data_IF_063729321947
#
_entry.id   IF_063729321947
#
_cell.length_a   1.000
_cell.length_b   1.000
_cell.length_c   1.000
_cell.angle_alpha   90.00
_cell.angle_beta   90.00
_cell.angle_gamma   90.00
#
_symmetry.space_group_name_H-M   'P 1'
#
loop_
_entity.id
_entity.type
_entity.pdbx_description
1 polymer ?
#
# COMPACT_ATOMS: atom_id res chain seq x y z
N UNK A 1 1.29 -15.06 45.62
CA UNK A 1 1.61 -14.67 44.97
C UNK A 1 1.12 -12.87 44.13
N UNK A 2 1.62 -12.32 44.09
CA UNK A 2 1.32 -10.12 44.18
C UNK A 2 0.60 -10.27 43.03
N UNK A 3 -0.20 -9.95 42.99
CA UNK A 3 -1.55 -9.10 42.23
C UNK A 3 -0.33 -8.28 41.18
N UNK A 4 -0.26 -7.19 41.65
CA UNK A 4 0.85 -6.37 41.01
C UNK A 4 1.79 -6.95 39.60
N UNK A 5 2.24 -7.71 39.98
CA UNK A 5 3.16 -8.51 39.18
C UNK A 5 2.32 -9.62 38.41
N UNK A 6 1.52 -9.98 38.58
CA UNK A 6 0.42 -10.80 37.46
C UNK A 6 -0.35 -9.29 36.74
N UNK A 7 -0.60 -8.72 37.37
CA UNK A 7 -1.00 -7.42 35.98
C UNK A 7 -0.13 -6.74 35.15
N UNK A 8 0.81 -6.62 35.44
CA UNK A 8 2.13 -5.88 34.96
C UNK A 8 2.63 -7.24 34.03
N UNK A 9 2.97 -8.69 34.13
CA UNK A 9 3.13 -9.67 33.31
C UNK A 9 1.89 -9.57 31.95
N UNK A 10 0.73 -9.48 32.61
CA UNK A 10 -0.48 -9.62 31.58
C UNK A 10 -0.21 -8.49 30.74
N UNK A 11 -0.61 -7.00 31.23
CA UNK A 11 0.05 -5.92 30.22
C UNK A 11 1.41 -5.89 29.37
N UNK A 12 2.53 -6.61 29.85
CA UNK A 12 3.54 -6.96 29.37
C UNK A 12 3.36 -7.83 27.99
N UNK A 13 2.86 -9.24 28.30
CA UNK A 13 2.38 -10.32 27.06
C UNK A 13 1.29 -9.21 26.10
N UNK A 14 0.31 -8.72 26.86
CA UNK A 14 -0.69 -7.74 25.77
C UNK A 14 -0.04 -7.09 25.25
N UNK A 15 0.74 -6.32 25.45
CA UNK A 15 2.21 -5.58 24.49
C UNK A 15 2.75 -6.19 23.53
N UNK A 16 2.75 -7.46 24.08
CA UNK A 16 4.04 -8.35 23.06
C UNK A 16 3.05 -8.78 21.98
N UNK A 17 2.12 -9.48 22.04
CA UNK A 17 0.71 -9.54 21.25
C UNK A 17 0.39 -8.63 20.24
N UNK A 18 0.75 -7.13 20.70
CA UNK A 18 0.34 -5.88 20.32
C UNK A 18 0.50 -5.62 18.91
N UNK A 19 2.29 -5.84 19.39
CA UNK A 19 3.46 -5.48 18.66
C UNK A 19 4.60 -6.22 18.58
N UNK A 20 4.15 -7.64 17.06
CA UNK A 20 5.02 -8.82 17.29
C UNK A 20 6.50 -8.13 16.64
N UNK A 21 7.52 -8.84 16.75
CA UNK A 21 8.84 -8.56 16.58
C UNK A 21 9.01 -8.96 15.30
N UNK A 22 9.43 -8.15 13.85
CA UNK A 22 9.61 -8.54 12.90
C UNK A 22 11.06 -9.47 12.49
N UNK A 23 10.67 -10.61 12.13
CA UNK A 23 11.54 -11.66 12.06
C UNK A 23 12.43 -11.14 10.30
N UNK A 24 13.92 -11.17 10.39
CA UNK A 24 14.93 -10.74 9.11
C UNK A 24 14.07 -11.55 7.88
N UNK A 25 13.57 -12.70 7.92
CA UNK A 25 12.62 -13.23 6.93
C UNK A 25 11.41 -12.95 6.85
N UNK A 26 10.87 -11.94 7.67
CA UNK A 26 9.88 -11.26 7.29
C UNK A 26 10.20 -9.74 6.57
N UNK A 27 11.17 -9.14 6.73
CA UNK A 27 11.72 -7.69 6.20
C UNK A 27 12.59 -8.35 4.58
N UNK A 28 12.85 -9.66 4.93
CA UNK A 28 13.24 -9.76 3.38
C UNK A 28 12.13 -10.30 2.52
N UNK A 29 11.06 -10.94 2.67
CA UNK A 29 10.08 -11.55 2.10
C UNK A 29 9.58 -9.85 1.38
N UNK A 30 9.25 -8.97 2.06
CA UNK A 30 8.53 -7.47 2.14
C UNK A 30 8.99 -7.02 1.01
N UNK A 31 10.57 -6.95 1.52
CA UNK A 31 11.92 -6.14 0.34
C UNK A 31 11.31 -7.44 -1.39
N UNK A 32 11.32 -8.32 -1.19
CA UNK A 32 11.64 -9.38 -2.33
C UNK A 32 10.17 -8.77 -2.83
N UNK A 33 9.05 -8.95 -2.25
CA UNK A 33 7.81 -8.75 -3.22
C UNK A 33 7.64 -7.15 -3.69
N UNK A 34 7.82 -6.04 -3.22
CA UNK A 34 8.12 -5.01 -3.33
C UNK A 34 8.43 -4.58 -4.57
N UNK A 35 10.03 -5.58 -4.47
CA UNK A 35 11.00 -5.26 -5.99
C UNK A 35 10.73 -6.15 -6.91
N UNK A 36 9.72 -7.10 -6.58
CA UNK A 36 9.34 -7.61 -7.81
C UNK A 36 7.96 -6.78 -8.06
N UNK A 37 7.42 -6.43 -7.75
CA UNK A 37 6.27 -5.52 -7.61
C UNK A 37 6.87 -4.21 -8.58
N UNK A 38 7.78 -4.05 -8.51
CA UNK A 38 8.46 -2.23 -9.10
C UNK A 38 8.92 -2.92 -10.28
N UNK A 39 9.34 -4.14 -10.69
CA UNK A 39 10.07 -4.70 -12.03
C UNK A 39 8.67 -4.93 -12.99
N UNK A 40 7.25 -5.30 -12.27
CA UNK A 40 6.18 -5.36 -12.82
C UNK A 40 5.67 -4.12 -12.99
N UNK A 41 6.25 -3.22 -12.78
CA UNK A 41 5.65 -1.71 -13.07
C UNK A 41 7.23 -0.84 -13.84
N UNK A 42 7.54 -1.44 -14.32
CA UNK A 42 8.37 -1.01 -15.17
C UNK A 42 8.27 -0.16 -16.50
N UNK A 43 6.58 -0.30 -16.90
CA UNK A 43 6.07 0.67 -18.09
C UNK A 43 5.64 1.55 -17.25
N UNK A 44 5.44 2.24 -16.23
CA UNK A 44 6.00 3.67 -15.94
C UNK A 44 6.58 5.33 -16.68
N UNK A 45 7.81 4.64 -16.56
CA UNK A 45 8.30 5.73 -17.47
C UNK A 45 7.54 6.40 -18.56
N UNK A 46 6.84 5.47 -19.58
CA UNK A 46 6.05 5.18 -20.65
C UNK A 46 4.62 6.18 -20.23
N UNK A 47 4.17 5.77 -19.26
CA UNK A 47 2.90 6.08 -18.85
C UNK A 47 2.82 7.57 -18.28
N UNK A 48 4.43 8.20 -17.28
CA UNK A 48 4.01 9.02 -16.77
C UNK A 48 3.86 10.66 -17.73
N UNK A 49 4.57 9.87 -19.10
CA UNK A 49 4.03 11.39 -20.32
C UNK A 49 3.27 11.25 -20.46
N UNK A 50 1.80 10.49 -20.15
CA UNK A 50 0.48 10.64 -20.37
C UNK A 50 -0.20 11.09 -19.16
N UNK A 51 0.17 11.46 -18.12
CA UNK A 51 0.22 12.23 -16.83
C UNK A 51 -0.52 13.73 -17.02
N UNK A 52 0.08 13.95 -17.96
CA UNK A 52 0.00 15.47 -18.52
C UNK A 52 -1.17 15.58 -19.28
N UNK A 53 -1.58 14.52 -19.28
CA UNK A 53 -3.41 14.43 -20.16
C UNK A 53 -4.58 14.09 -19.52
N UNK A 54 -4.38 12.95 -18.91
CA UNK A 54 -5.01 11.68 -18.38
C UNK A 54 -4.66 11.91 -16.86
N UNK A 55 -5.57 12.73 -16.08
CA UNK A 55 -5.56 12.38 -14.42
C UNK A 55 -5.39 10.99 -14.04
N UNK A 56 -4.81 10.62 -13.09
CA UNK A 56 -4.59 9.40 -12.55
C UNK A 56 -4.48 8.11 -13.54
N UNK A 57 -3.96 8.18 -14.93
CA UNK A 57 -3.68 7.06 -15.71
C UNK A 57 -2.55 6.27 -14.49
N UNK A 58 -1.45 6.81 -14.03
CA UNK A 58 -0.24 6.08 -13.51
C UNK A 58 -0.96 5.15 -12.59
N UNK A 59 -1.65 5.23 -12.13
CA UNK A 59 -2.25 5.09 -10.52
C UNK A 59 -3.36 3.47 -11.08
N UNK A 60 -4.25 3.89 -12.58
CA UNK A 60 -4.53 2.82 -12.85
C UNK A 60 -3.60 1.37 -13.03
N UNK A 61 -2.57 1.79 -14.19
CA UNK A 61 -1.79 0.85 -14.66
C UNK A 61 -1.27 0.44 -13.74
N UNK A 62 -0.68 1.06 -12.46
CA UNK A 62 -0.07 0.84 -11.63
C UNK A 62 -0.80 -0.34 -10.16
N UNK A 63 -1.99 0.48 -10.48
CA UNK A 63 -3.26 -0.09 -9.54
C UNK A 63 -3.25 -1.77 -8.96
N UNK A 64 -3.41 -2.61 -10.16
CA UNK A 64 -3.42 -3.58 -9.93
C UNK A 64 -2.37 -4.57 -9.31
N UNK A 65 -1.00 -4.17 -9.87
CA UNK A 65 0.10 -4.50 -9.74
C UNK A 65 -0.03 -4.36 -8.11
N UNK A 66 0.40 -3.23 -7.51
CA UNK A 66 0.43 -2.58 -6.29
C UNK A 66 -0.48 -3.22 -5.46
N UNK A 67 -2.17 -3.33 -5.53
CA UNK A 67 -2.63 -4.00 -5.05
C UNK A 67 -2.49 -5.91 -4.58
N UNK A 68 -1.91 -6.39 -5.89
CA UNK A 68 -1.74 -7.92 -6.06
C UNK A 68 -0.57 -8.14 -5.04
N UNK A 69 0.33 -7.56 -5.24
CA UNK A 69 1.26 -7.77 -4.58
C UNK A 69 1.46 -7.42 -3.18
N UNK A 70 1.11 -6.66 -3.12
CA UNK A 70 1.05 -6.10 -1.74
C UNK A 70 -0.19 -6.95 -0.79
N UNK A 71 -1.09 -7.36 -1.22
CA UNK A 71 -2.33 -8.31 -0.96
C UNK A 71 -1.51 -9.54 -0.44
N UNK A 72 -0.33 -9.73 -1.16
CA UNK A 72 0.46 -11.29 -0.93
C UNK A 72 1.08 -11.32 -0.32
N UNK A 73 2.43 -9.78 -0.12
CA UNK A 73 2.69 -9.70 1.11
C UNK A 73 2.32 -9.52 2.67
N UNK A 74 1.60 -8.66 2.52
CA UNK A 74 0.10 -8.33 3.70
C UNK A 74 -0.15 -9.89 4.49
N UNK A 75 -0.80 -10.74 3.61
CA UNK A 75 -0.85 -11.87 3.64
C UNK A 75 -0.19 -12.91 4.57
N UNK A 76 0.81 -13.24 3.83
CA UNK A 76 2.19 -13.63 4.57
C UNK A 76 2.55 -13.33 6.04
N UNK A 77 3.07 -11.55 5.96
CA UNK A 77 3.12 -11.12 6.95
C UNK A 77 2.22 -10.31 7.73
N UNK A 78 1.32 -10.69 8.60
CA UNK A 78 0.23 -10.61 9.25
C UNK A 78 0.67 -9.66 10.27
N UNK A 79 1.65 -8.77 10.59
CA UNK A 79 1.74 -7.67 11.26
C UNK A 79 1.34 -6.23 11.24
N UNK A 80 1.03 -5.38 12.11
CA UNK A 80 1.42 -4.31 12.02
C UNK A 80 2.42 -3.46 11.72
N UNK A 81 2.52 -2.63 10.72
CA UNK A 81 3.32 -1.88 10.05
C UNK A 81 4.03 -2.60 8.75
N UNK A 82 3.27 -4.09 8.72
CA UNK A 82 4.04 -4.20 6.88
C UNK A 82 3.72 -3.68 5.66
N UNK A 83 2.56 -2.67 6.01
CA UNK A 83 2.29 -2.43 4.39
C UNK A 83 3.42 -1.16 4.58
N UNK A 84 3.56 -0.43 5.54
CA UNK A 84 4.29 0.72 5.47
C UNK A 84 5.39 0.26 5.26
N UNK A 85 6.27 -0.87 5.34
CA UNK A 85 7.64 -0.86 4.85
C UNK A 85 7.69 -1.44 3.12
N UNK A 86 6.53 -2.26 3.30
CA UNK A 86 6.41 -2.52 1.88
C UNK A 86 5.97 -1.28 0.63
N UNK A 87 5.62 0.05 1.20
CA UNK A 87 5.07 1.32 0.75
C UNK A 87 6.22 2.26 1.08
N UNK A 88 7.45 2.19 1.99
CA UNK A 88 8.84 2.62 2.34
C UNK A 88 9.84 1.74 1.07
N UNK A 89 9.95 0.54 1.40
CA UNK A 89 10.62 -0.10 -0.07
C UNK A 89 10.47 -0.06 -1.50
N UNK A 90 9.22 0.20 -2.11
CA UNK A 90 8.80 0.28 -3.24
C UNK A 90 9.16 2.33 -3.43
N UNK A 91 8.83 3.10 -2.68
CA UNK A 91 9.23 4.60 -2.67
C UNK A 91 10.16 4.98 -2.22
N UNK A 92 11.13 4.21 -2.06
CA UNK A 92 13.19 4.44 -1.89
C UNK A 92 13.42 4.02 -3.63
N UNK A 93 12.82 2.52 -4.05
CA UNK A 93 13.42 2.30 -5.44
C UNK A 93 12.93 3.73 -6.32
N UNK A 94 11.50 3.92 -6.17
CA UNK A 94 10.98 4.77 -6.64
C UNK A 94 11.37 6.31 -6.73
N UNK A 95 12.17 6.46 -5.88
CA UNK A 95 13.21 7.89 -5.28
C UNK A 95 13.86 8.42 -6.46
N UNK A 96 14.42 7.60 -7.44
CA UNK A 96 15.37 7.42 -8.10
C UNK A 96 14.53 7.93 -9.73
N UNK A 97 13.31 7.44 -9.63
CA UNK A 97 12.49 7.98 -10.72
C UNK A 97 11.79 9.33 -11.00
N UNK A 98 11.19 9.57 -9.26
CA UNK A 98 10.76 10.90 -9.22
C UNK A 98 10.68 11.17 -7.40
N UNK A 99 11.06 12.25 -6.95
CA UNK A 99 11.02 12.84 -5.41
C UNK A 99 9.31 12.00 -4.66
N UNK A 100 8.71 12.94 -5.65
CA UNK A 100 7.03 12.77 -5.39
C UNK A 100 6.26 11.49 -5.35
N UNK A 101 7.25 10.80 -5.63
CA UNK A 101 6.61 9.11 -5.59
C UNK A 101 7.07 8.39 -4.33
N UNK A 102 8.00 8.76 -3.87
CA UNK A 102 8.58 8.54 -2.49
C UNK A 102 7.53 8.88 -1.22
N UNK A 103 7.81 10.45 -1.27
CA UNK A 103 6.79 11.10 -0.45
C UNK A 103 5.09 10.22 -0.62
N UNK A 104 4.85 10.23 -1.54
CA UNK A 104 3.37 9.69 -1.80
C UNK A 104 3.25 7.83 -1.05
N UNK A 105 4.15 7.72 -1.79
CA UNK A 105 4.15 6.22 -1.03
C UNK A 105 4.44 5.94 0.49
N UNK A 106 5.03 6.48 0.87
CA UNK A 106 5.17 7.07 2.62
C UNK A 106 4.13 7.86 3.11
N UNK A 107 3.54 8.48 2.40
CA UNK A 107 2.62 9.27 3.11
C UNK A 107 1.27 7.91 3.19
N UNK A 108 0.66 7.82 2.25
CA UNK A 108 -0.12 6.86 1.93
C UNK A 108 -0.18 5.68 2.53
N UNK A 109 1.12 4.78 2.28
CA UNK A 109 1.35 3.66 3.64
C UNK A 109 1.37 4.14 4.74
N UNK A 110 1.46 5.15 5.70
CA UNK A 110 1.04 5.73 7.07
C UNK A 110 -0.47 6.02 7.12
N UNK A 111 -0.50 6.46 6.48
CA UNK A 111 -2.39 7.10 7.00
C UNK A 111 -3.12 5.59 6.83
N UNK A 112 -2.90 4.55 5.53
CA UNK A 112 -3.68 3.57 5.58
C UNK A 112 -3.34 2.65 7.01
N UNK A 113 -1.70 2.17 7.32
CA UNK A 113 -1.48 1.73 8.71
C UNK A 113 -1.86 2.04 9.62
N UNK A 114 -2.18 3.52 9.72
CA UNK A 114 -2.89 3.97 10.85
C UNK A 114 -4.62 3.92 11.20
N UNK A 115 -5.43 3.91 9.36
CA UNK A 115 -6.39 3.76 9.82
C UNK A 115 -6.91 1.95 9.85
N UNK A 116 -5.74 1.04 9.56
CA UNK A 116 -5.84 -0.33 9.64
C UNK A 116 -6.02 -0.99 11.39
N UNK A 117 -4.64 0.09 11.80
CA UNK A 117 -4.65 -0.57 13.28
C UNK A 117 -6.08 0.30 14.31
N UNK A 118 -6.50 1.49 13.40
CA UNK A 118 -7.53 1.86 14.27
C UNK A 118 -9.07 0.91 14.12
N UNK A 119 -8.96 0.53 12.79
CA UNK A 119 -10.63 -0.01 12.43
C UNK A 119 -9.86 -1.61 12.71
N UNK A 120 -9.23 -2.17 12.56
CA UNK A 120 -9.04 -3.47 11.99
C UNK A 120 -7.91 -4.02 13.64
N UNK A 121 -7.30 -3.37 13.86
CA UNK A 121 -6.21 -3.34 15.14
C UNK A 121 -5.02 -4.40 14.34
N UNK A 122 -5.36 -4.32 13.41
CA UNK A 122 -3.94 -4.93 12.54
C UNK A 122 -4.00 -6.06 11.15
N UNK A 123 -3.24 -6.67 10.27
CA UNK A 123 -3.52 -7.55 9.44
C UNK A 123 -4.35 -8.86 9.70
N UNK A 124 -4.68 -9.56 11.08
CA UNK A 124 -5.09 -10.57 11.38
C UNK A 124 -6.23 -11.31 10.50
N UNK A 125 -7.12 -10.22 9.71
CA UNK A 125 -8.27 -10.66 9.10
C UNK A 125 -8.38 -10.11 7.42
N UNK A 126 -8.63 -10.77 6.71
CA UNK A 126 -8.58 -10.64 5.07
C UNK A 126 -8.69 -9.21 4.60
N UNK A 127 -10.19 -9.27 5.42
CA UNK A 127 -10.68 -7.86 5.45
C UNK A 127 -10.00 -6.96 5.45
N UNK A 128 -9.28 -6.58 6.34
CA UNK A 128 -8.07 -5.47 6.94
C UNK A 128 -7.01 -5.36 6.14
N UNK A 129 -6.74 -6.31 4.97
CA UNK A 129 -5.72 -6.78 3.91
C UNK A 129 -6.21 -6.01 2.73
N UNK A 130 -7.62 -6.66 2.38
CA UNK A 130 -8.11 -5.72 1.54
C UNK A 130 -8.64 -4.80 1.51
N UNK A 131 -8.86 -4.40 2.38
CA UNK A 131 -9.36 -3.10 2.92
C UNK A 131 -7.67 -1.75 2.69
N UNK A 132 -7.12 -1.95 3.22
CA UNK A 132 -5.93 -1.88 2.96
C UNK A 132 -5.34 -1.14 1.49
N UNK A 133 -5.00 -2.46 0.43
CA UNK A 133 -4.40 -2.38 -0.73
C UNK A 133 -5.37 -1.96 -1.47
N UNK A 134 -6.88 -1.56 -1.27
CA UNK A 134 -7.89 -1.29 -2.01
C UNK A 134 -7.95 0.21 -1.90
N UNK A 135 -7.67 1.18 -0.62
CA UNK A 135 -7.33 2.63 -0.65
C UNK A 135 -6.00 2.81 -0.91
N UNK A 136 -5.19 1.88 -0.85
CA UNK A 136 -3.64 2.71 -1.07
C UNK A 136 -3.10 3.16 -1.98
N UNK A 137 -3.79 2.95 -3.61
CA UNK A 137 -3.43 3.40 -4.77
C UNK A 137 -4.75 4.62 -4.85
N UNK A 138 -5.79 4.30 -4.77
CA UNK A 138 -6.71 5.77 -5.14
C UNK A 138 -6.59 6.54 -3.97
N UNK A 139 -6.05 6.81 -2.73
CA UNK A 139 -5.40 7.39 -1.74
C UNK A 139 -4.18 8.33 -2.29
N UNK A 140 -3.22 7.93 -3.12
CA UNK A 140 -2.19 8.20 -3.74
C UNK A 140 -2.72 9.70 -4.99
N UNK A 141 -3.51 9.47 -5.24
CA UNK A 141 -4.81 10.58 -6.28
C UNK A 141 -4.67 11.96 -5.41
N UNK A 142 -5.41 11.60 -4.60
CA UNK A 142 -5.48 13.23 -3.95
C UNK A 142 -4.17 13.59 -3.22
N UNK A 143 -3.33 12.87 -2.55
CA UNK A 143 -1.98 13.29 -2.24
C UNK A 143 -1.08 14.10 -3.25
N UNK A 144 -1.12 13.31 -4.88
CA UNK A 144 -0.92 13.58 -6.03
C UNK A 144 -1.20 15.39 -6.41
N UNK A 145 -2.03 15.42 -6.16
CA UNK A 145 -2.83 16.68 -6.27
C UNK A 145 -2.55 17.92 -5.70
N UNK A 146 -2.79 17.55 -3.96
CA UNK A 146 -1.97 18.66 -3.36
C UNK A 146 -0.55 19.26 -3.50
N UNK A 147 0.15 17.25 -3.47
CA UNK A 147 1.47 17.95 -3.76
C UNK A 147 1.66 18.72 -4.89
N UNK A 148 1.31 18.44 -6.05
CA UNK A 148 1.34 19.31 -7.36
C UNK A 148 1.38 20.85 -7.46
N UNK A 149 -0.44 20.65 -6.20
CA UNK A 149 -0.88 21.88 -6.66
C UNK A 149 0.39 22.90 -5.24
N UNK A 150 1.01 22.33 -4.44
CA UNK A 150 1.97 22.64 -3.19
C UNK A 150 3.53 23.23 -4.17
N UNK A 151 3.88 22.55 -5.12
CA UNK A 151 5.01 23.55 -5.94
C UNK A 151 4.36 23.96 -7.14
N UNK A 152 3.52 24.29 -7.04
CA UNK A 152 3.25 25.31 -8.10
C UNK A 152 3.24 24.17 -9.71
N UNK A 153 3.13 23.76 -9.71
CA UNK A 153 2.69 22.65 -11.16
C UNK A 153 1.44 22.64 -11.33
N UNK A 154 0.87 23.93 -12.35
CA UNK A 154 -0.16 23.88 -12.66
C UNK A 154 -0.87 22.75 -13.83
N UNK A 155 0.24 22.48 -14.43
CA UNK A 155 -0.23 21.55 -15.97
C UNK A 155 -0.99 20.31 -14.84
N UNK A 156 -0.50 19.64 -13.93
CA UNK A 156 -0.81 18.38 -13.42
C UNK A 156 -2.45 18.65 -12.88
N UNK A 157 -2.46 19.98 -12.17
CA UNK A 157 -3.68 19.94 -11.47
C UNK A 157 -4.56 20.95 -12.48
N UNK A 158 -4.31 21.60 -13.36
CA UNK A 158 -5.26 21.88 -14.60
C UNK A 158 -5.83 21.08 -15.48
N UNK A 159 -5.44 19.56 -14.95
CA UNK A 159 -6.08 18.49 -15.90
C UNK A 159 -7.29 17.63 -15.26
N UNK A 160 -7.22 18.10 -14.24
CA UNK A 160 -8.32 17.42 -12.95
C UNK A 160 -8.91 18.87 -12.86
N UNK A 161 -8.90 20.03 -12.90
CA UNK A 161 -9.67 21.27 -12.46
C UNK A 161 -10.88 21.31 -13.80
N UNK A 162 -9.81 20.92 -15.16
CA UNK A 162 -10.66 21.02 -16.39
C UNK A 162 -11.76 19.67 -17.11
N UNK A 163 -11.43 18.89 -16.52
CA UNK A 163 -11.98 18.06 -16.50
C UNK A 163 -12.14 16.91 -15.23
N UNK A 164 -13.16 17.69 -14.52
CA UNK A 164 -13.54 16.88 -12.68
C UNK A 164 -14.15 15.35 -13.08
N UNK A 165 -15.35 15.57 -14.01
CA UNK A 165 -15.74 14.07 -13.90
C UNK A 165 -14.75 13.10 -14.76
N UNK A 166 -13.88 13.46 -15.04
CA UNK A 166 -12.74 12.32 -15.85
C UNK A 166 -12.16 12.08 -14.49
N UNK A 167 -11.86 13.11 -13.88
CA UNK A 167 -11.01 12.84 -12.57
C UNK A 167 -11.81 11.67 -11.28
N UNK A 168 -13.15 12.11 -11.15
CA UNK A 168 -14.18 11.51 -10.67
C UNK A 168 -14.00 9.86 -11.20
N UNK A 169 -14.20 9.77 -12.79
CA UNK A 169 -14.39 8.44 -13.35
C UNK A 169 -12.64 7.80 -12.95
N UNK A 170 -11.86 8.28 -13.45
CA UNK A 170 -10.66 7.95 -13.11
C UNK A 170 -10.52 7.48 -11.70
N UNK A 171 -10.76 8.30 -10.36
CA UNK A 171 -10.62 7.75 -8.92
C UNK A 171 -11.35 5.89 -9.16
N UNK A 172 -12.83 6.28 -9.27
CA UNK A 172 -13.33 4.68 -9.64
C UNK A 172 -13.00 3.43 -10.62
N UNK A 173 -12.47 3.98 -11.50
CA UNK A 173 -11.75 3.08 -12.66
C UNK A 173 -10.09 2.33 -11.38
N UNK A 174 -9.63 3.60 -10.76
CA UNK A 174 -8.38 3.11 -9.82
C UNK A 174 -9.04 2.10 -8.87
N UNK A 175 -10.03 2.70 -8.19
CA UNK A 175 -10.51 1.92 -7.17
C UNK A 175 -10.95 0.33 -7.48
N UNK A 176 -11.32 0.14 -8.75
CA UNK A 176 -12.28 -1.25 -9.67
C UNK A 176 -10.81 -1.83 -9.71
N UNK A 177 -9.82 -1.49 -10.71
CA UNK A 177 -8.58 -2.01 -10.48
C UNK A 177 -7.82 -2.71 -9.36
N UNK A 178 -8.02 -1.63 -8.37
CA UNK A 178 -7.17 -2.14 -6.80
C UNK A 178 -8.05 -3.11 -6.35
N UNK A 179 -9.23 -3.35 -5.87
CA UNK A 179 -10.01 -4.32 -5.89
C UNK A 179 -9.91 -5.19 -6.72
N UNK A 180 -9.76 -5.93 -7.59
CA UNK A 180 -9.60 -6.71 -8.76
C UNK A 180 -8.34 -7.15 -8.48
N UNK A 181 -7.42 -6.60 -8.41
CA UNK A 181 -5.92 -6.64 -7.81
C UNK A 181 -5.94 -7.64 -6.18
N UNK A 182 -6.17 -6.42 -5.50
CA UNK A 182 -6.79 -7.25 -4.13
C UNK A 182 -7.30 -8.16 -3.96
N UNK A 183 -8.12 -8.72 -4.23
CA UNK A 183 -8.90 -10.12 -4.67
C UNK A 183 -8.18 -11.50 -4.99
N UNK A 184 -7.46 -11.02 -6.16
CA UNK A 184 -6.84 -11.58 -7.03
C UNK A 184 -5.13 -11.87 -5.98
N UNK A 185 -4.73 -11.23 -5.39
CA UNK A 185 -3.52 -11.08 -4.09
C UNK A 185 -3.82 -12.15 -3.13
N UNK A 186 -5.04 -11.88 -2.14
CA UNK A 186 -5.60 -12.75 -1.76
C UNK A 186 -5.62 -13.88 -1.46
N UNK A 187 -6.27 -14.80 -3.07
CA UNK A 187 -6.52 -15.51 -3.37
C UNK A 187 -5.66 -16.40 -3.77
N UNK A 188 -4.70 -15.54 -4.36
CA UNK A 188 -3.08 -16.84 -4.58
C UNK A 188 -2.29 -16.42 -3.28
N UNK A 189 -2.02 -15.48 -2.91
CA UNK A 189 -1.34 -15.58 -1.37
C UNK A 189 -2.10 -16.86 -0.63
N UNK A 190 -3.46 -17.29 -0.33
CA UNK A 190 -4.23 -18.38 0.22
C UNK A 190 -4.02 -19.65 -0.48
N UNK A 191 -3.71 -19.70 -2.09
CA UNK A 191 -2.95 -21.09 -2.69
C UNK A 191 -1.67 -21.36 -2.19
N UNK A 192 -0.75 -20.35 -2.22
CA UNK A 192 0.51 -20.77 -1.83
C UNK A 192 0.76 -20.93 -0.48
N UNK A 193 -0.21 -20.23 0.73
CA UNK A 193 0.04 -20.95 1.68
C UNK A 193 -0.30 -22.35 1.67
N UNK A 194 -1.18 -22.63 1.18
CA UNK A 194 -1.51 -24.09 1.36
C UNK A 194 -0.18 -24.88 0.36
N UNK A 195 0.04 -24.80 -0.39
CA UNK A 195 1.13 -25.21 -0.90
C UNK A 195 2.71 -25.21 -0.33
N UNK A 196 2.39 -24.67 1.24
CA UNK A 196 3.70 -24.95 1.96
C UNK A 196 4.72 -23.63 1.60
N UNK A 197 4.40 -22.98 0.53
CA UNK A 197 5.37 -21.90 0.07
C UNK A 197 5.73 -20.48 1.21
N UNK A 198 4.91 -20.55 1.70
CA UNK A 198 4.30 -18.80 2.51
C UNK A 198 4.42 -19.86 3.99
N UNK A 199 4.99 -20.73 4.25
CA UNK A 199 5.09 -21.33 5.88
C UNK A 199 6.40 -20.25 6.25
#
# INVERSE_FOLDING_TARGET
DNPFEKKTADEKKEKETRFPRYSVRDIVFLAIVSAICLVTCAVMPLVISLQHQIFGIAQVVTGFQLAFFFAIGLYKVRKPGALLFMATFTGIIQLIMAPPMFFSNLVCGLLIEVAVFAIFRGYKKNKAIFFAVLLYNPLSLPFNYLYNLGIGNTAMTDVANNAPWSAVGMTVAVLAIAAIGGLAGLKIGKELAKAGVLK
#
